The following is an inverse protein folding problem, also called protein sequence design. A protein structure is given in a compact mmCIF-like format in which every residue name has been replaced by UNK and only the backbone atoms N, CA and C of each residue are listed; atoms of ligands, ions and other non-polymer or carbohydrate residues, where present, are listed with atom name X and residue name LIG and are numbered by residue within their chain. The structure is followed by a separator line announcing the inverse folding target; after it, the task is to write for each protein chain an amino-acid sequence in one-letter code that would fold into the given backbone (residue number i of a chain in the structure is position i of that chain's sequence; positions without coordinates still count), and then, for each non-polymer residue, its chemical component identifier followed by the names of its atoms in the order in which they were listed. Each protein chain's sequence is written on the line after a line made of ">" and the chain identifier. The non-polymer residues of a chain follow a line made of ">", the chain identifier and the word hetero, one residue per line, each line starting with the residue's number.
data_IF_787104713900
#
_entry.id   IF_787104713900
#
_cell.length_a   1.000
_cell.length_b   1.000
_cell.length_c   1.000
_cell.angle_alpha   90.00
_cell.angle_beta   90.00
_cell.angle_gamma   90.00
#
_symmetry.space_group_name_H-M   'P 1'
#
loop_
_entity.id
_entity.type
_entity.pdbx_description
1 polymer ?
#
# COMPACT_ATOMS: atom_id res chain seq x y z
N UNK A 1 -11.17 -27.69 -8.13
CA UNK A 1 -11.56 -26.48 -7.65
C UNK A 1 -10.15 -25.82 -8.57
N UNK A 2 -10.73 -24.51 -9.16
CA UNK A 2 -9.69 -24.07 -10.10
C UNK A 2 -8.21 -23.42 -9.84
N UNK A 3 -7.57 -23.56 -10.43
CA UNK A 3 -5.55 -23.29 -10.04
C UNK A 3 -5.98 -21.61 -9.83
N UNK A 4 -6.72 -20.67 -10.54
CA UNK A 4 -6.66 -19.71 -9.88
C UNK A 4 -7.42 -19.17 -8.72
N UNK A 5 -8.42 -20.19 -7.96
CA UNK A 5 -8.54 -20.04 -7.31
C UNK A 5 -7.97 -20.03 -5.84
N UNK A 6 -7.04 -20.87 -6.00
CA UNK A 6 -6.04 -21.51 -5.32
C UNK A 6 -5.19 -20.13 -5.14
N UNK A 7 -4.72 -19.88 -6.02
CA UNK A 7 -3.93 -18.70 -6.25
C UNK A 7 -4.47 -17.40 -4.96
N UNK A 8 -5.48 -17.54 -5.78
CA UNK A 8 -6.01 -15.75 -5.03
C UNK A 8 -6.34 -16.12 -3.71
N UNK A 9 -6.73 -17.19 -3.19
CA UNK A 9 -6.64 -17.89 -1.95
C UNK A 9 -5.43 -18.09 -1.39
N UNK A 10 -4.18 -18.14 -1.59
CA UNK A 10 -3.08 -18.09 -0.86
C UNK A 10 -2.89 -16.59 -1.40
N UNK A 11 -2.72 -15.62 -2.04
CA UNK A 11 -2.37 -14.67 -2.16
C UNK A 11 -3.38 -13.34 -1.22
N UNK A 12 -4.50 -14.03 -1.36
CA UNK A 12 -5.52 -13.45 -0.09
C UNK A 12 -4.79 -13.75 1.63
N UNK A 13 -4.30 -14.99 1.52
CA UNK A 13 -3.98 -15.76 3.35
C UNK A 13 -2.63 -14.65 3.31
N UNK A 14 -1.62 -14.85 2.19
CA UNK A 14 -0.29 -13.92 2.45
C UNK A 14 -0.19 -12.31 2.85
N UNK A 15 -1.60 -11.65 2.55
CA UNK A 15 -2.33 -10.32 2.06
C UNK A 15 -2.44 -10.05 3.70
N UNK A 16 -3.60 -11.29 3.84
CA UNK A 16 -3.81 -10.94 5.64
C UNK A 16 -3.03 -11.21 6.31
N UNK A 17 -1.98 -11.88 6.24
CA UNK A 17 -1.00 -12.42 7.43
C UNK A 17 -0.45 -10.91 7.65
N UNK A 18 0.36 -10.24 6.32
CA UNK A 18 0.93 -9.27 6.40
C UNK A 18 0.17 -7.77 7.23
N UNK A 19 -1.31 -7.64 6.67
CA UNK A 19 -1.93 -6.92 7.44
C UNK A 19 -1.76 -7.20 8.85
N UNK A 20 -2.17 -8.11 9.54
CA UNK A 20 -2.59 -8.46 10.89
C UNK A 20 -1.34 -8.55 11.27
N UNK A 21 -0.02 -8.49 10.96
CA UNK A 21 1.29 -8.34 11.58
C UNK A 21 1.75 -6.89 11.49
N UNK A 22 1.08 -6.53 10.51
CA UNK A 22 1.38 -4.43 10.60
C UNK A 22 0.74 -3.87 11.49
N UNK A 23 -0.62 -4.51 11.86
CA UNK A 23 -1.77 -3.98 12.71
C UNK A 23 -1.04 -4.16 14.18
N UNK A 24 -0.08 -5.32 14.20
CA UNK A 24 -0.03 -5.67 15.49
C UNK A 24 1.69 -5.30 15.97
N UNK A 25 2.13 -4.64 15.20
CA UNK A 25 3.47 -4.54 15.42
C UNK A 25 4.23 -2.91 14.63
N UNK A 26 3.06 -2.83 13.67
CA UNK A 26 3.21 -1.38 13.16
C UNK A 26 4.71 -1.40 12.09
N UNK A 27 4.78 -2.98 11.88
CA UNK A 27 5.91 -3.11 11.21
C UNK A 27 5.52 -4.20 10.39
N UNK A 28 5.91 -4.38 8.22
CA UNK A 28 5.36 -5.43 7.60
C UNK A 28 7.08 -5.96 8.01
N UNK A 29 7.09 -7.13 8.00
CA UNK A 29 8.78 -7.84 8.32
C UNK A 29 9.04 -8.04 6.87
N UNK A 30 10.63 -7.73 7.15
CA UNK A 30 11.34 -7.92 5.80
C UNK A 30 11.81 -9.05 5.23
N UNK A 31 11.66 -10.11 6.15
CA UNK A 31 11.40 -11.83 6.05
C UNK A 31 10.32 -11.84 4.92
N UNK A 32 9.12 -11.52 5.00
CA UNK A 32 7.81 -11.63 4.34
C UNK A 32 7.72 -10.87 3.05
N UNK A 33 8.41 -9.59 3.00
CA UNK A 33 7.97 -8.63 2.28
C UNK A 33 9.49 -8.89 0.47
N UNK A 34 10.81 -8.97 1.63
CA UNK A 34 12.05 -9.04 0.89
C UNK A 34 12.02 -10.14 -0.44
N UNK A 35 11.85 -11.51 0.13
CA UNK A 35 12.02 -12.82 -0.61
C UNK A 35 10.83 -12.48 -1.76
N UNK A 36 9.69 -11.94 -1.59
CA UNK A 36 8.78 -12.27 -2.33
C UNK A 36 9.13 -11.26 -3.72
N UNK A 37 9.26 -9.56 -3.25
CA UNK A 37 10.28 -8.49 -3.95
C UNK A 37 11.70 -9.39 -4.98
N UNK A 38 12.49 -9.85 -4.47
CA UNK A 38 13.49 -10.33 -4.95
C UNK A 38 12.87 -11.73 -6.06
N UNK A 39 11.90 -12.72 -5.42
CA UNK A 39 11.65 -13.54 -6.70
C UNK A 39 10.69 -13.44 -7.63
N UNK A 40 9.50 -12.20 -7.17
CA UNK A 40 8.97 -11.31 -8.66
C UNK A 40 9.72 -10.38 -9.48
N UNK A 41 10.95 -9.93 -8.88
CA UNK A 41 11.41 -8.91 -9.96
C UNK A 41 12.19 -9.86 -10.64
N UNK A 42 12.94 -10.79 -10.48
CA UNK A 42 13.84 -11.95 -10.85
C UNK A 42 13.23 -12.48 -12.05
N UNK A 43 11.30 -13.23 -11.64
CA UNK A 43 10.70 -13.47 -12.12
C UNK A 43 9.77 -12.50 -13.52
N UNK A 44 9.70 -11.57 -13.18
CA UNK A 44 9.82 -10.50 -14.40
C UNK A 44 11.08 -10.05 -15.08
N UNK A 45 11.76 -9.75 -14.74
CA UNK A 45 13.04 -9.46 -15.75
C UNK A 45 13.53 -10.83 -16.58
N UNK A 46 13.69 -11.88 -16.11
CA UNK A 46 13.64 -12.81 -16.94
C UNK A 46 12.91 -13.26 -17.63
N UNK A 47 11.08 -12.26 -17.77
CA UNK A 47 10.25 -12.24 -19.13
C UNK A 47 10.51 -10.90 -19.61
N UNK A 48 11.57 -10.30 -19.49
CA UNK A 48 11.47 -8.85 -19.99
C UNK A 48 10.32 -7.84 -19.63
N UNK A 49 9.73 -7.94 -18.73
CA UNK A 49 8.58 -7.19 -18.40
C UNK A 49 9.40 -6.15 -17.26
N UNK A 50 9.51 -4.98 -17.93
CA UNK A 50 10.27 -3.93 -17.11
C UNK A 50 9.06 -2.80 -16.62
N UNK A 51 8.21 -2.80 -16.68
CA UNK A 51 7.00 -2.41 -16.61
C UNK A 51 6.84 -1.81 -14.85
N UNK A 52 6.97 -2.93 -13.70
CA UNK A 52 7.17 -3.11 -12.90
C UNK A 52 7.77 -1.93 -12.21
N UNK A 53 9.50 -1.52 -12.75
CA UNK A 53 10.20 -0.86 -12.29
C UNK A 53 10.00 0.65 -12.31
N UNK A 54 9.46 0.91 -13.31
CA UNK A 54 8.78 2.66 -12.91
C UNK A 54 7.91 2.89 -12.17
N UNK A 55 6.69 1.73 -11.51
CA UNK A 55 6.31 1.80 -10.32
C UNK A 55 7.07 1.49 -9.04
N UNK A 56 8.27 0.73 -8.99
CA UNK A 56 9.18 0.35 -7.96
C UNK A 56 9.53 1.79 -7.65
N UNK A 57 9.99 2.41 -8.77
CA UNK A 57 11.01 3.67 -9.10
C UNK A 57 10.04 4.75 -8.09
N UNK A 58 8.41 4.83 -8.77
CA UNK A 58 7.91 5.68 -8.15
C UNK A 58 7.34 5.54 -6.66
N UNK A 59 7.27 4.21 -6.24
CA UNK A 59 7.37 3.79 -4.94
C UNK A 59 8.01 4.45 -4.56
N UNK A 60 9.68 4.32 -4.42
CA UNK A 60 11.07 4.22 -3.87
C UNK A 60 10.85 5.74 -3.71
N UNK A 61 9.96 6.91 -4.21
CA UNK A 61 10.32 7.96 -4.52
C UNK A 61 9.10 8.60 -3.61
N UNK A 62 8.05 7.80 -3.48
CA UNK A 62 7.06 8.78 -2.56
C UNK A 62 7.87 8.45 -0.79
N UNK A 63 8.37 6.92 -0.79
CA UNK A 63 8.88 6.61 -0.02
C UNK A 63 9.92 7.82 0.58
N UNK A 64 11.13 7.86 -0.13
CA UNK A 64 11.89 9.10 -0.20
C UNK A 64 11.54 10.32 0.52
N UNK A 65 10.13 10.69 -0.23
CA UNK A 65 9.51 12.12 0.14
C UNK A 65 8.64 12.00 1.55
N UNK A 66 8.85 10.59 2.07
CA UNK A 66 8.32 10.36 3.82
C UNK A 66 6.74 10.26 3.87
N UNK A 67 6.31 10.54 2.11
CA UNK A 67 4.55 10.34 2.16
C UNK A 67 3.91 8.69 2.50
N UNK A 68 4.87 7.48 2.71
CA UNK A 68 4.79 5.86 2.91
C UNK A 68 5.56 5.88 4.18
N UNK A 69 5.18 4.74 5.12
CA UNK A 69 5.92 3.94 5.60
C UNK A 69 7.08 3.00 4.77
N UNK A 70 8.18 2.65 5.56
CA UNK A 70 9.02 1.48 4.94
C UNK A 70 8.33 -0.01 4.34
N UNK A 71 7.50 -0.01 5.53
CA UNK A 71 7.16 -1.09 5.74
C UNK A 71 5.32 -1.61 4.23
N UNK A 72 4.93 0.07 4.19
CA UNK A 72 3.78 0.05 3.14
C UNK A 72 4.50 -0.06 1.53
N UNK A 73 6.01 0.81 1.53
CA UNK A 73 6.12 1.07 0.24
C UNK A 73 6.47 -0.38 -0.10
N UNK A 74 7.30 -1.27 0.68
CA UNK A 74 7.90 -2.65 -0.02
C UNK A 74 6.68 -3.54 -0.49
N UNK A 75 5.50 -3.48 0.85
CA UNK A 75 4.27 -4.21 0.65
C UNK A 75 3.58 -3.69 -0.88
N UNK A 76 3.65 -2.65 -1.40
CA UNK A 76 3.42 -2.09 -2.62
C UNK A 76 4.03 -1.91 -3.62
N UNK A 77 5.64 -2.76 -3.35
CA UNK A 77 6.55 -2.75 -4.22
C UNK A 77 6.31 -4.83 -4.49
N UNK A 78 6.08 -5.17 -3.88
CA UNK A 78 5.38 -6.89 -4.04
C UNK A 78 3.83 -6.74 -4.60
N UNK A 79 3.34 -5.95 -4.03
CA UNK A 79 1.80 -5.84 -5.64
C UNK A 79 2.12 -5.27 -6.54
N UNK A 80 2.81 -4.47 -6.86
CA UNK A 80 2.93 -4.23 -8.49
C UNK A 80 4.25 -4.49 -8.98
N UNK A 81 5.14 -5.65 -8.63
CA UNK A 81 5.75 -6.77 -9.10
C UNK A 81 4.65 -8.03 -9.01
N UNK A 82 3.29 -7.94 -8.44
CA UNK A 82 2.84 -9.07 -8.98
C UNK A 82 1.65 -8.90 -10.29
N UNK A 83 1.10 -7.76 -10.14
CA UNK A 83 0.74 -6.70 -11.01
C UNK A 83 0.85 -5.81 -11.53
N UNK A 84 1.74 -5.16 -12.42
CA UNK A 84 2.39 -4.03 -12.68
C UNK A 84 1.25 -3.78 -14.17
N UNK A 85 -0.12 -3.73 -13.74
CA UNK A 85 -1.49 -3.05 -14.80
C UNK A 85 -1.89 -1.91 -13.96
N UNK A 86 -2.58 -0.88 -14.94
CA UNK A 86 -3.26 0.12 -14.55
C UNK A 86 -3.79 -0.28 -14.04
N UNK A 87 -4.87 -1.23 -14.34
CA UNK A 87 -5.99 -1.96 -13.39
C UNK A 87 -6.23 -1.92 -11.86
N UNK A 88 -5.09 -2.64 -11.65
CA UNK A 88 -4.65 -2.88 -10.15
C UNK A 88 -4.05 -1.39 -9.23
N UNK A 89 -3.61 -0.45 -10.39
CA UNK A 89 -3.23 1.03 -9.42
C UNK A 89 -4.67 1.58 -9.16
N UNK A 90 -5.95 1.14 -10.25
CA UNK A 90 -6.82 1.94 -10.08
C UNK A 90 -7.59 1.41 -9.23
N UNK A 91 -7.78 0.08 -8.73
CA UNK A 91 -8.46 -0.73 -7.59
C UNK A 91 -7.95 -0.58 -6.52
N UNK A 92 -6.69 -0.27 -6.08
CA UNK A 92 -5.84 -0.08 -5.02
C UNK A 92 -6.25 1.54 -4.89
N UNK A 93 -6.49 2.10 -5.63
CA UNK A 93 -6.52 4.14 -5.33
C UNK A 93 -7.89 3.56 -4.91
N UNK A 94 -8.90 2.98 -5.46
CA UNK A 94 -10.22 3.19 -5.02
C UNK A 94 -10.57 2.58 -3.75
N UNK A 95 -9.68 1.38 -3.05
CA UNK A 95 -9.75 1.15 -2.26
C UNK A 95 -9.13 1.94 -0.60
N UNK A 96 -8.06 2.56 -1.03
CA UNK A 96 -7.63 3.13 -0.42
C UNK A 96 -8.78 4.76 -0.33
N UNK A 97 -8.91 5.09 -1.20
CA UNK A 97 -9.99 6.30 -1.00
C UNK A 97 -11.36 5.72 -0.71
N UNK A 98 -11.62 4.87 -0.51
CA UNK A 98 -13.25 4.18 -0.25
C UNK A 98 -12.69 4.13 1.41
N UNK A 99 -11.53 3.48 1.69
CA UNK A 99 -11.42 3.05 3.22
C UNK A 99 -11.08 4.31 4.48
N UNK A 100 -10.12 5.11 3.27
CA UNK A 100 -9.10 6.37 3.98
C UNK A 100 -9.91 7.62 4.30
N UNK A 101 -10.65 7.53 3.04
CA UNK A 101 -11.49 8.62 3.49
C UNK A 101 -12.66 8.59 4.91
N UNK A 102 -13.50 7.62 5.16
CA UNK A 102 -14.39 6.62 6.38
C UNK A 102 -13.35 7.04 7.77
N UNK A 103 -12.42 6.65 7.20
CA UNK A 103 -10.96 6.31 8.22
C UNK A 103 -10.73 7.56 8.71
N UNK A 104 -10.09 8.90 7.61
CA UNK A 104 -9.82 10.54 8.05
C UNK A 104 -10.92 11.13 8.80
N UNK A 105 -12.23 10.88 7.93
CA UNK A 105 -13.59 11.37 8.42
C UNK A 105 -13.85 10.99 10.16
N UNK A 106 -13.57 9.75 10.39
CA UNK A 106 -13.94 9.40 11.62
C UNK A 106 -12.80 9.53 12.71
N UNK A 107 -11.26 10.04 11.98
CA UNK A 107 -10.28 10.09 12.80
C UNK A 107 -10.12 11.50 13.51
N UNK A 108 -11.22 12.73 12.69
CA UNK A 108 -10.82 13.81 13.00
C UNK A 108 -12.02 14.69 13.20
N UNK A 109 -13.39 13.80 13.01
CA UNK A 109 -14.66 14.01 13.65
C UNK A 109 -14.75 15.13 14.90
N UNK A 110 -13.52 14.62 15.72
CA UNK A 110 -13.29 15.64 17.36
C UNK A 110 -13.05 16.72 16.59
N UNK A 111 -12.23 16.85 15.68
CA UNK A 111 -11.64 18.51 15.71
C UNK A 111 -12.32 19.22 15.08
N UNK A 112 -11.78 20.78 15.56
CA UNK A 112 -12.70 21.76 14.99
C UNK A 112 -11.70 21.90 13.77
N UNK A 113 -12.42 22.05 12.67
CA UNK A 113 -12.38 22.60 10.87
C UNK A 113 -11.27 23.94 11.47
N UNK A 114 -11.31 24.94 11.79
CA UNK A 114 -10.64 25.73 12.19
C UNK A 114 -9.11 25.37 12.83
N UNK A 115 -9.12 24.25 13.55
CA UNK A 115 -7.53 24.04 13.98
C UNK A 115 -6.76 22.91 12.40
N UNK A 116 -7.82 22.85 12.15
CA UNK A 116 -7.34 21.75 10.97
C UNK A 116 -6.60 22.77 9.86
N UNK A 117 -7.03 23.73 9.71
CA UNK A 117 -6.98 24.82 8.37
C UNK A 117 -5.36 25.54 9.16
N UNK A 118 -5.58 25.72 10.53
CA UNK A 118 -4.26 26.98 11.07
C UNK A 118 -3.29 25.70 11.33
N UNK A 119 -3.57 24.30 11.15
CA UNK A 119 -2.08 23.24 11.45
C UNK A 119 -2.07 23.20 9.69
N UNK A 120 -2.79 23.20 8.75
CA UNK A 120 -2.18 22.98 7.58
C UNK A 120 -1.02 24.35 7.21
N UNK A 121 -1.76 25.31 7.26
CA UNK A 121 -1.22 26.99 7.51
C UNK A 121 0.39 26.78 8.11
N UNK A 122 0.51 26.60 9.28
CA UNK A 122 1.55 26.76 10.00
C UNK A 122 2.35 25.45 9.30
N UNK A 123 2.11 24.35 9.15
CA UNK A 123 2.75 23.18 8.20
C UNK A 123 3.57 24.05 6.50
N UNK A 124 2.44 24.77 6.05
CA UNK A 124 2.77 25.60 4.78
C UNK A 124 4.29 26.75 4.85
N UNK A 125 3.64 27.32 6.01
CA UNK A 125 4.73 28.32 6.30
C UNK A 125 5.80 27.93 7.04
N UNK A 126 5.91 26.80 7.29
CA UNK A 126 7.11 26.82 8.08
C UNK A 126 8.04 25.68 7.44
N UNK A 127 7.25 25.47 5.75
CA UNK A 127 8.08 24.47 4.95
C UNK A 127 7.97 23.12 5.15
N UNK A 128 7.29 22.53 6.37
CA UNK A 128 7.04 20.94 6.42
C UNK A 128 5.74 20.80 5.66
N UNK A 129 6.10 21.02 4.97
CA UNK A 129 5.10 19.86 3.35
C UNK A 129 4.64 18.69 3.77
N UNK A 130 6.13 17.87 4.02
CA UNK A 130 6.00 16.01 4.28
C UNK A 130 6.07 15.78 5.88
N UNK A 131 5.56 14.74 5.80
CA UNK A 131 5.44 14.54 7.51
C UNK A 131 7.00 13.70 7.44
N UNK A 132 7.14 13.91 8.62
CA UNK A 132 8.87 13.43 10.15
C UNK A 132 8.42 12.11 10.15
N UNK A 133 9.69 11.71 10.29
CA UNK A 133 9.47 10.05 10.31
C UNK A 133 9.30 9.81 11.83
N UNK A 134 9.04 10.43 12.91
CA UNK A 134 8.60 10.59 13.92
C UNK A 134 6.51 10.52 13.48
N UNK A 135 6.02 11.56 12.70
CA UNK A 135 5.07 11.32 12.31
C UNK A 135 4.59 10.10 11.69
N UNK A 136 5.31 9.33 11.37
CA UNK A 136 4.91 8.09 10.26
C UNK A 136 4.93 7.35 11.19
N UNK A 137 5.86 6.71 12.37
CA UNK A 137 5.75 6.00 13.24
C UNK A 137 4.74 5.66 14.10
N UNK A 138 4.10 6.76 14.35
CA UNK A 138 2.83 7.22 14.83
C UNK A 138 1.69 7.15 13.98
N UNK A 139 1.65 7.03 12.54
CA UNK A 139 0.50 7.01 11.98
C UNK A 139 -0.34 5.75 11.36
N UNK A 140 -1.44 5.86 12.14
CA UNK A 140 -2.18 4.62 11.92
C UNK A 140 -1.36 3.90 10.88
N UNK A 141 -1.37 2.20 10.48
CA UNK A 141 -1.22 1.64 9.43
C UNK A 141 -1.99 1.39 8.27
N UNK A 142 -1.28 1.73 7.27
CA UNK A 142 -2.26 1.46 5.99
C UNK A 142 -2.20 0.41 5.33
N UNK A 143 -1.05 -0.70 5.84
CA UNK A 143 -1.35 -2.14 5.50
C UNK A 143 -2.24 -2.58 4.78
N UNK A 144 -3.60 -2.41 6.13
CA UNK A 144 -4.70 -2.91 6.45
C UNK A 144 -5.62 -2.51 4.58
N UNK A 145 -5.56 -1.19 4.12
CA UNK A 145 -5.98 -0.53 3.19
C UNK A 145 -5.63 -1.34 1.52
N UNK A 146 -4.05 -1.46 1.98
CA UNK A 146 -3.07 -2.21 0.86
C UNK A 146 -3.02 -3.51 0.83
N UNK A 147 -3.41 -4.44 1.83
CA UNK A 147 -3.80 -5.71 1.69
C UNK A 147 -5.17 -6.09 1.30
N UNK A 148 -6.12 -5.36 1.49
CA UNK A 148 -7.60 -5.22 1.00
C UNK A 148 -7.59 -4.85 -0.45
N UNK A 149 -6.69 -4.16 -0.95
CA UNK A 149 -7.27 -3.86 -2.56
C UNK A 149 -6.47 -4.86 -3.35
N UNK A 150 -5.23 -5.70 -2.90
CA UNK A 150 -4.42 -6.41 -3.33
C UNK A 150 -5.45 -7.85 -3.46
N UNK A 151 -6.21 -7.91 -2.21
CA UNK A 151 -6.76 -9.16 -2.09
C UNK A 151 -8.52 -9.30 -2.82
N UNK A 152 -8.45 -8.21 -3.29
CA UNK A 152 -10.03 -7.75 -4.20
C UNK A 152 -9.57 -7.43 -5.63
N UNK A 153 -8.21 -7.09 -5.87
CA UNK A 153 -7.75 -7.45 -6.98
C UNK A 153 -7.48 -8.77 -7.37
N UNK A 154 -7.08 -9.34 -6.42
CA UNK A 154 -6.87 -11.11 -6.79
C UNK A 154 -8.32 -11.64 -7.52
N UNK A 155 -9.14 -11.69 -6.49
CA UNK A 155 -10.62 -11.84 -7.07
C UNK A 155 -11.05 -11.70 -7.87
N UNK A 156 -10.95 -10.37 -8.26
CA UNK A 156 -11.86 -9.57 -9.47
C UNK A 156 -11.19 -10.66 -10.78
N UNK A 157 -9.92 -10.54 -10.58
CA UNK A 157 -9.36 -11.20 -12.06
C UNK A 157 -9.43 -12.81 -12.00
N UNK A 158 -9.61 -13.30 -10.66
CA UNK A 158 -9.93 -15.08 -10.66
C UNK A 158 -11.16 -15.01 -11.41
N UNK A 159 -12.21 -14.25 -10.62
CA UNK A 159 -13.62 -13.99 -11.28
C UNK A 159 -13.79 -13.64 -13.02
N UNK A 160 -12.57 -13.57 -13.36
CA UNK A 160 -12.43 -12.70 -15.03
C UNK A 160 -13.59 -11.53 -15.09
N UNK A 161 -13.75 -10.81 -13.84
CA UNK A 161 -14.53 -9.66 -13.82
C UNK A 161 -13.55 -8.57 -14.67
N UNK A 162 -12.69 -8.46 -14.96
CA UNK A 162 -11.07 -7.60 -15.24
C UNK A 162 -10.28 -8.78 -15.80
#
# INVERSE_FOLDING_TARGET
>A
MDTNALLAAGLSIYLAAAGIIDLKTHKVPNWLTLPAMAGLAIFRLARLELTFLAYWAAIYLLWEARIWGAGDAKLLMVLFALWPEMDFLLVEALTVLAGGIPFLIAKYRHRSPPELARALRLRLLTGRILPTEEELENAPPASCLLTAGGAIYAWLTCLGLI
#
